data_IF_469105277070
#
_entry.id   IF_469105277070
#
_cell.length_a   1.000
_cell.length_b   1.000
_cell.length_c   1.000
_cell.angle_alpha   90.00
_cell.angle_beta   90.00
_cell.angle_gamma   90.00
#
_symmetry.space_group_name_H-M   'P 1'
#
loop_
_entity.id
_entity.type
_entity.pdbx_description
1 polymer ?
#
# COMPACT_ATOMS: atom_id res chain seq x y z
N UNK A 1 -0.36 16.59 33.01
CA UNK A 1 0.38 16.30 31.44
C UNK A 1 -0.36 16.92 30.36
N UNK A 2 -0.45 18.10 29.81
CA UNK A 2 -1.59 18.51 28.87
C UNK A 2 -0.92 17.77 27.46
N UNK A 3 -1.77 17.26 26.40
CA UNK A 3 -1.32 16.81 25.60
C UNK A 3 -0.93 17.99 24.34
N UNK A 4 0.26 17.65 24.12
CA UNK A 4 0.75 19.02 22.87
C UNK A 4 0.47 18.30 21.77
N UNK A 5 -0.96 18.30 21.15
CA UNK A 5 -1.19 17.87 20.10
C UNK A 5 -0.37 18.67 19.39
N UNK A 6 0.32 17.98 18.21
CA UNK A 6 1.08 17.72 17.27
C UNK A 6 0.58 17.91 15.56
N UNK A 7 0.93 18.48 14.75
CA UNK A 7 0.47 18.46 12.96
C UNK A 7 0.99 16.81 12.98
N UNK A 8 2.02 16.06 13.53
CA UNK A 8 1.99 14.84 13.28
C UNK A 8 0.84 14.10 13.81
N UNK A 9 0.30 14.40 15.23
CA UNK A 9 -0.55 13.49 15.57
C UNK A 9 -1.83 13.50 14.57
N UNK A 10 -2.37 14.43 13.81
CA UNK A 10 -3.07 15.12 12.76
C UNK A 10 -2.80 13.87 11.42
N UNK A 11 -1.75 13.85 11.04
CA UNK A 11 -1.47 12.89 9.93
C UNK A 11 -1.09 11.18 10.46
N UNK A 12 -0.73 11.46 11.67
CA UNK A 12 -0.74 9.99 12.41
C UNK A 12 -2.08 9.09 12.28
N UNK A 13 -3.45 10.38 12.86
CA UNK A 13 -5.16 10.01 12.59
C UNK A 13 -5.42 9.26 11.39
N UNK A 14 -4.90 10.90 10.34
CA UNK A 14 -5.20 10.42 9.09
C UNK A 14 -4.98 9.29 8.66
N UNK A 15 -3.28 8.83 8.86
CA UNK A 15 -3.05 7.55 8.36
C UNK A 15 -3.56 6.42 8.71
N UNK A 16 -4.55 6.24 9.81
CA UNK A 16 -4.87 5.03 10.45
C UNK A 16 -6.54 4.75 9.68
N UNK A 17 -6.91 6.16 9.60
CA UNK A 17 -8.26 6.20 9.17
C UNK A 17 -8.04 5.85 7.59
N UNK A 18 -7.00 6.31 7.03
CA UNK A 18 -7.16 5.22 5.54
C UNK A 18 -6.31 4.16 5.27
N UNK A 19 -5.21 3.67 6.83
CA UNK A 19 -5.47 2.33 6.91
C UNK A 19 -6.63 1.15 7.27
N UNK A 20 -7.22 1.68 8.12
CA UNK A 20 -8.32 1.12 8.48
C UNK A 20 -9.00 0.99 7.88
N UNK A 21 -9.69 2.01 7.14
CA UNK A 21 -10.89 1.74 6.12
C UNK A 21 -10.36 1.13 4.47
N UNK A 22 -8.91 0.81 4.87
CA UNK A 22 -8.44 -0.05 3.12
C UNK A 22 -9.23 -1.64 3.34
N UNK A 23 -9.18 -2.05 4.55
CA UNK A 23 -9.63 -3.38 4.72
C UNK A 23 -10.95 -3.44 4.26
N UNK A 24 -11.57 -2.49 4.58
CA UNK A 24 -13.20 -3.15 4.29
C UNK A 24 -13.50 -2.42 2.78
N UNK A 25 -12.59 -1.24 2.36
CA UNK A 25 -12.98 -1.00 1.04
C UNK A 25 -12.50 -2.38 0.12
N UNK A 26 -11.20 -2.80 0.16
CA UNK A 26 -10.45 -3.80 -0.35
C UNK A 26 -12.14 -5.45 -0.61
N UNK A 27 -12.30 -5.08 0.40
CA UNK A 27 -12.98 -6.84 0.57
C UNK A 27 -14.16 -6.65 -0.27
N UNK A 28 -14.76 -4.81 -0.43
CA UNK A 28 -15.96 -4.47 -1.08
C UNK A 28 -15.49 -4.54 -2.41
N UNK A 29 -14.41 -4.08 -2.60
CA UNK A 29 -14.22 -4.46 -4.41
C UNK A 29 -13.76 -5.44 -4.65
N UNK A 30 -12.83 -6.10 -4.21
CA UNK A 30 -12.86 -7.94 -4.18
C UNK A 30 -14.33 -8.54 -4.54
N UNK A 31 -15.49 -7.90 -4.12
CA UNK A 31 -16.35 -8.81 -4.62
C UNK A 31 -17.09 -8.52 -5.82
N UNK A 32 -17.34 -7.23 -6.46
CA UNK A 32 -17.27 -6.71 -7.97
C UNK A 32 -15.97 -6.81 -8.81
N UNK A 33 -14.73 -7.12 -8.42
CA UNK A 33 -13.64 -7.27 -9.52
C UNK A 33 -12.85 -8.61 -8.67
N UNK A 34 -11.96 -9.56 -9.88
CA UNK A 34 -11.09 -10.45 -9.48
C UNK A 34 -10.07 -9.69 -8.81
N UNK A 35 -9.44 -10.44 -7.76
CA UNK A 35 -8.70 -9.75 -6.49
C UNK A 35 -7.67 -9.46 -7.06
N UNK A 36 -6.95 -10.25 -7.63
CA UNK A 36 -5.72 -9.86 -8.59
C UNK A 36 -5.54 -8.82 -9.67
N UNK A 37 -6.58 -8.73 -10.42
CA UNK A 37 -7.06 -7.82 -11.18
C UNK A 37 -7.07 -6.33 -10.41
N UNK A 38 -7.92 -5.91 -9.51
CA UNK A 38 -8.05 -5.05 -8.76
C UNK A 38 -6.63 -4.74 -7.96
N UNK A 39 -5.61 -5.23 -7.95
CA UNK A 39 -4.60 -5.49 -6.86
C UNK A 39 -3.55 -5.03 -8.32
N UNK A 40 -3.60 -5.29 -9.18
CA UNK A 40 -2.81 -5.14 -10.56
C UNK A 40 -3.05 -3.41 -10.73
N UNK A 41 -4.10 -3.40 -10.84
CA UNK A 41 -4.20 -1.79 -11.50
C UNK A 41 -4.10 -1.00 -10.24
N UNK A 42 -4.45 -1.05 -8.82
CA UNK A 42 -3.96 -0.33 -7.91
C UNK A 42 -2.33 -0.05 -8.10
N UNK A 43 -1.29 -1.16 -8.15
CA UNK A 43 -0.59 -0.79 -7.76
C UNK A 43 0.17 -0.22 -9.26
N UNK A 44 -0.20 -0.40 -10.47
CA UNK A 44 0.26 0.27 -11.63
C UNK A 44 -0.47 2.00 -11.41
N UNK A 45 -1.84 1.98 -10.99
CA UNK A 45 -2.11 3.58 -10.69
C UNK A 45 -1.10 4.71 -9.70
N UNK A 46 -0.73 3.17 -8.27
CA UNK A 46 0.24 4.05 -7.65
C UNK A 46 2.00 4.02 -8.33
N UNK A 47 2.33 3.19 -8.83
CA UNK A 47 4.15 3.23 -9.50
C UNK A 47 3.68 4.57 -10.60
N UNK A 48 2.82 5.02 -11.40
CA UNK A 48 2.36 5.86 -12.39
C UNK A 48 2.55 7.11 -11.71
N UNK A 49 1.44 7.30 -10.59
CA UNK A 49 1.53 8.60 -9.39
C UNK A 49 2.73 8.99 -8.78
N UNK A 50 3.81 7.56 -8.36
CA UNK A 50 4.60 8.54 -8.05
C UNK A 50 5.52 8.63 -9.11
N UNK A 51 5.95 7.90 -10.26
CA UNK A 51 6.85 8.10 -11.00
C UNK A 51 6.32 9.90 -11.87
N UNK A 52 5.46 10.00 -11.70
CA UNK A 52 4.83 11.81 -12.13
C UNK A 52 4.88 12.15 -10.96
N UNK A 53 5.50 12.06 -9.50
CA UNK A 53 5.46 12.75 -8.25
C UNK A 53 6.88 12.72 -8.44
N UNK A 54 8.12 11.94 -8.95
CA UNK A 54 9.20 11.96 -8.95
C UNK A 54 9.82 13.28 -10.15
N UNK A 55 9.15 13.05 -10.97
CA UNK A 55 9.30 13.72 -12.56
C UNK A 55 8.80 15.47 -11.67
N UNK A 56 8.12 15.06 -11.12
CA UNK A 56 7.65 17.03 -10.70
C UNK A 56 8.50 17.41 -9.82
N UNK A 57 9.39 16.96 -8.93
CA UNK A 57 10.41 17.40 -7.74
C UNK A 57 11.45 17.18 -8.07
N UNK A 58 11.73 16.76 -9.72
CA UNK A 58 12.59 16.80 -10.22
C UNK A 58 14.02 15.55 -9.62
N UNK A 59 13.47 14.86 -9.07
CA UNK A 59 14.03 13.76 -8.23
C UNK A 59 15.20 12.85 -9.30
N UNK A 60 16.52 12.87 -9.20
CA UNK A 60 16.93 11.70 -9.71
C UNK A 60 16.73 10.47 -9.70
N UNK A 61 16.65 9.49 -10.80
CA UNK A 61 16.56 8.20 -10.65
C UNK A 61 17.67 7.58 -9.62
N UNK A 62 17.41 6.52 -9.49
CA UNK A 62 18.64 5.46 -8.74
C UNK A 62 20.14 5.05 -9.76
N UNK A 63 20.59 5.13 -9.24
CA UNK A 63 21.79 4.32 -9.62
C UNK A 63 22.03 2.88 -10.48
N UNK A 64 22.41 2.61 -11.46
CA UNK A 64 22.20 1.39 -11.69
C UNK A 64 22.61 0.14 -11.13
N UNK A 65 24.04 0.28 -10.07
CA UNK A 65 23.93 -0.55 -9.28
C UNK A 65 23.33 -0.71 -8.12
N UNK A 66 22.08 0.07 -7.64
CA UNK A 66 21.06 -0.24 -6.94
C UNK A 66 19.58 -0.47 -7.18
N UNK A 67 19.61 -0.93 -9.13
CA UNK A 67 18.44 -1.74 -9.60
C UNK A 67 18.17 -3.09 -8.49
N UNK A 68 19.52 -3.52 -8.87
CA UNK A 68 19.34 -5.36 -8.16
C UNK A 68 19.00 -5.16 -7.08
N UNK A 69 18.84 -4.19 -5.68
CA UNK A 69 18.78 -3.87 -5.11
C UNK A 69 16.73 -3.72 -4.56
N UNK A 70 16.28 -2.64 -5.58
CA UNK A 70 15.51 -2.48 -5.88
C UNK A 70 14.34 -3.22 -6.64
N UNK A 71 14.73 -4.43 -7.29
CA UNK A 71 14.23 -5.23 -7.80
C UNK A 71 13.57 -6.02 -6.83
N UNK A 72 14.51 -6.62 -6.07
CA UNK A 72 14.96 -7.57 -4.80
C UNK A 72 13.93 -7.29 -3.65
N UNK A 73 13.86 -6.17 -2.98
CA UNK A 73 12.69 -5.01 -2.36
C UNK A 73 11.08 -5.34 -3.41
N UNK A 74 11.18 -4.99 -4.84
CA UNK A 74 9.99 -4.97 -5.37
C UNK A 74 9.29 -6.63 -5.13
N UNK A 75 9.95 -7.26 -5.64
CA UNK A 75 9.75 -8.54 -5.54
C UNK A 75 9.18 -9.61 -4.01
N UNK A 76 9.94 -8.79 -3.30
CA UNK A 76 10.09 -9.38 -1.69
C UNK A 76 8.92 -8.61 -1.02
N UNK A 77 9.15 -7.64 -0.90
CA UNK A 77 8.26 -6.61 -0.54
C UNK A 77 7.07 -5.97 -0.91
N UNK A 78 6.62 -6.09 -2.27
CA UNK A 78 5.78 -5.55 -3.01
C UNK A 78 4.74 -6.97 -3.44
N UNK A 79 5.41 -7.67 -4.34
CA UNK A 79 5.03 -8.84 -5.43
C UNK A 79 4.60 -9.98 -4.16
N UNK A 80 5.42 -10.30 -3.57
CA UNK A 80 5.25 -11.65 -2.78
C UNK A 80 4.05 -10.86 -1.20
N UNK A 81 4.45 -10.03 -1.03
CA UNK A 81 3.27 -9.84 0.26
C UNK A 81 2.02 -8.86 -0.24
N UNK A 82 2.00 -8.86 -1.85
CA UNK A 82 0.60 -8.18 -2.13
C UNK A 82 0.45 -9.34 -2.21
N UNK A 83 0.60 -10.65 -2.47
CA UNK A 83 -0.13 -11.99 -3.12
C UNK A 83 -0.56 -12.37 -1.71
N UNK A 84 0.55 -12.61 -1.06
CA UNK A 84 0.03 -13.21 0.19
C UNK A 84 -1.16 -11.97 1.25
N UNK A 85 -1.68 -10.81 1.15
CA UNK A 85 -1.99 -9.76 1.44
C UNK A 85 -3.56 -10.13 0.94
N UNK A 86 -3.53 -10.15 -0.46
CA UNK A 86 -4.85 -10.48 -1.26
C UNK A 86 -5.42 -11.67 -0.77
N UNK A 87 -4.99 -12.61 -1.16
CA UNK A 87 -5.19 -14.19 -0.08
C UNK A 87 -5.56 -14.41 1.08
N UNK A 88 -5.25 -13.53 1.78
CA UNK A 88 -5.37 -13.36 3.49
C UNK A 88 -7.16 -12.71 3.47
N UNK A 89 -6.93 -12.00 2.52
CA UNK A 89 -8.47 -11.29 2.66
C UNK A 89 -9.27 -11.90 1.99
N UNK A 90 -9.25 -12.10 0.76
CA UNK A 90 -9.62 -13.67 0.58
C UNK A 90 -10.46 -14.28 1.32
N UNK A 91 -9.41 -15.27 2.17
CA UNK A 91 -9.87 -16.13 2.83
C UNK A 91 -9.96 -16.14 4.00
N UNK A 92 -9.61 -14.73 4.67
CA UNK A 92 -10.10 -14.37 6.00
C UNK A 92 -11.05 -13.24 6.50
N UNK A 93 -11.62 -13.02 7.47
CA UNK A 93 -12.79 -11.70 7.87
C UNK A 93 -11.72 -10.79 7.69
N UNK A 94 -12.74 -9.52 7.53
CA UNK A 94 -11.78 -8.26 7.42
C UNK A 94 -11.24 -7.97 8.79
N UNK A 95 -12.14 -7.98 9.85
CA UNK A 95 -11.47 -8.15 11.04
C UNK A 95 -10.51 -8.91 11.53
N UNK A 96 -10.40 -10.21 11.11
CA UNK A 96 -8.84 -11.06 11.32
C UNK A 96 -7.91 -10.52 10.26
N UNK A 97 -8.31 -10.29 9.32
CA UNK A 97 -7.10 -9.86 8.01
C UNK A 97 -6.16 -8.40 8.90
N UNK A 98 -7.31 -7.13 10.00
CA UNK A 98 -6.35 -6.18 10.17
C UNK A 98 -6.00 -6.52 11.46
N UNK A 99 -6.09 -7.38 11.91
CA UNK A 99 -5.57 -7.66 13.48
C UNK A 99 -4.12 -8.49 12.92
N UNK A 100 -3.89 -9.34 11.81
CA UNK A 100 -2.58 -10.43 11.57
C UNK A 100 -1.83 -9.69 10.71
N UNK A 101 -2.41 -8.69 9.95
CA UNK A 101 -1.66 -7.56 8.94
C UNK A 101 -1.49 -6.39 9.78
#
# INVERSE_FOLDING_TARGET
MRPHVTPIDGLLLLMTIFWGSNFSIVKVAISEFPAFAFNTIRMAIAAILFLGLLRFYREPLPRRSDWPTLAGLAIVGHFFYQLCFIEGIVRTSVSNSSLIL
#
